data_IF_814526283694
#
_entry.id   IF_814526283694
#
_cell.length_a   1.000
_cell.length_b   1.000
_cell.length_c   1.000
_cell.angle_alpha   90.00
_cell.angle_beta   90.00
_cell.angle_gamma   90.00
#
_symmetry.space_group_name_H-M   'P 1'
#
loop_
_entity.id
_entity.type
_entity.pdbx_description
1 polymer ?
#
# COMPACT_ATOMS: atom_id res chain seq x y z
N UNK A 1 12.26 3.05 0.97
CA UNK A 1 10.50 3.42 0.52
C UNK A 1 9.75 1.66 0.64
N UNK A 2 10.27 0.98 0.29
CA UNK A 2 9.46 -0.03 0.78
C UNK A 2 9.25 -0.76 1.81
N UNK A 3 10.38 -0.68 2.80
CA UNK A 3 10.12 -0.87 4.20
C UNK A 3 9.12 0.37 4.71
N UNK A 4 8.98 1.49 4.36
CA UNK A 4 8.41 2.84 5.01
C UNK A 4 6.84 2.17 4.82
N UNK A 5 6.70 1.96 3.62
CA UNK A 5 5.12 1.30 2.94
C UNK A 5 4.42 0.25 4.04
N UNK A 6 5.29 -0.70 3.89
CA UNK A 6 5.42 -1.74 4.54
C UNK A 6 4.82 -1.78 5.90
N UNK A 7 5.45 -1.04 6.83
CA UNK A 7 5.25 -0.55 8.34
C UNK A 7 3.94 0.31 8.49
N UNK A 8 3.97 1.20 7.20
CA UNK A 8 2.99 2.09 7.34
C UNK A 8 1.50 0.40 6.99
N UNK A 9 1.35 -0.13 6.08
CA UNK A 9 0.02 -0.97 5.68
C UNK A 9 0.06 -1.80 7.00
N UNK A 10 1.03 -2.35 8.04
CA UNK A 10 0.92 -2.67 9.46
C UNK A 10 0.24 -2.02 10.18
N UNK A 11 0.61 -0.74 10.57
CA UNK A 11 -0.32 0.17 11.35
C UNK A 11 -1.58 0.14 10.59
N UNK A 12 -2.29 -0.11 9.54
CA UNK A 12 -3.85 0.33 8.83
C UNK A 12 -4.25 -0.99 9.43
N UNK A 13 -3.65 -2.39 8.85
CA UNK A 13 -4.19 -3.38 9.09
C UNK A 13 -3.53 -4.45 9.97
N UNK A 14 -3.96 -5.55 10.76
CA UNK A 14 -3.15 -6.88 10.96
C UNK A 14 -2.56 -7.90 9.95
N UNK A 15 -4.05 -7.73 9.09
CA UNK A 15 -3.53 -8.84 7.89
C UNK A 15 -3.99 -8.31 6.52
N UNK A 16 -2.34 -7.70 6.50
CA UNK A 16 -2.10 -7.30 4.91
C UNK A 16 -1.32 -7.94 4.49
N UNK A 17 -1.88 -8.44 3.28
CA UNK A 17 -0.67 -9.79 2.16
C UNK A 17 -0.17 -8.54 1.36
N UNK A 18 0.86 -8.71 1.09
CA UNK A 18 1.85 -7.98 0.35
C UNK A 18 2.58 -8.70 -0.43
N UNK A 19 2.92 -8.19 -1.53
CA UNK A 19 4.06 -8.74 -2.77
C UNK A 19 4.89 -7.47 -3.40
N UNK A 20 5.90 -7.94 -3.37
CA UNK A 20 7.17 -6.90 -4.44
C UNK A 20 6.89 -7.63 -5.78
N UNK A 21 6.09 -6.83 -6.72
CA UNK A 21 5.76 -7.34 -8.06
C UNK A 21 6.74 -6.77 -8.97
N UNK A 22 7.39 -5.84 -8.80
CA UNK A 22 9.02 -5.39 -9.60
C UNK A 22 9.79 -4.39 -8.26
N UNK A 23 11.35 -4.32 -8.94
CA UNK A 23 12.40 -3.74 -7.91
C UNK A 23 11.28 -2.54 -7.01
N UNK A 24 10.40 -1.74 -7.68
CA UNK A 24 10.05 -0.51 -7.17
C UNK A 24 8.31 -0.61 -7.19
N UNK A 25 7.28 -1.74 -7.36
CA UNK A 25 6.30 -1.55 -7.26
C UNK A 25 5.83 -2.83 -6.42
N UNK A 26 5.47 -2.42 -5.24
CA UNK A 26 4.68 -2.90 -3.90
C UNK A 26 3.32 -3.15 -4.54
N UNK A 27 2.49 -4.48 -4.40
CA UNK A 27 0.73 -4.65 -4.19
C UNK A 27 0.71 -5.12 -2.96
N UNK A 28 -0.61 -4.26 -2.53
CA UNK A 28 -0.78 -4.10 -0.98
C UNK A 28 -2.11 -5.25 -0.70
N UNK A 29 -2.82 -6.11 -0.42
CA UNK A 29 -3.93 -6.42 -0.08
C UNK A 29 -4.27 -6.01 1.56
N UNK A 30 -5.49 -5.62 0.94
CA UNK A 30 -6.10 -5.12 2.79
C UNK A 30 -7.42 -6.23 3.00
N UNK A 31 -8.10 -6.23 4.12
CA UNK A 31 -9.00 -6.69 4.54
C UNK A 31 -10.45 -5.97 3.90
N UNK A 32 -10.47 -4.52 4.17
CA UNK A 32 -11.76 -4.07 3.86
C UNK A 32 -11.15 -2.97 2.87
N UNK A 33 -12.02 -2.04 1.73
CA UNK A 33 -11.90 -1.03 0.94
C UNK A 33 -11.93 0.48 1.86
N UNK A 34 -11.88 0.29 2.75
CA UNK A 34 -12.05 1.29 3.99
C UNK A 34 -10.38 1.18 4.33
N UNK A 35 -9.95 0.23 4.50
CA UNK A 35 -8.53 0.41 4.96
C UNK A 35 -7.19 0.55 4.15
N UNK A 36 -7.85 -0.13 2.66
CA UNK A 36 -6.85 0.50 1.68
C UNK A 36 -6.91 2.05 1.42
N UNK A 37 -8.10 2.02 1.20
CA UNK A 37 -8.21 3.98 1.14
C UNK A 37 -7.35 4.91 2.29
N UNK A 38 -7.36 4.78 3.63
CA UNK A 38 -7.25 4.68 4.77
C UNK A 38 -5.45 4.99 4.62
N UNK A 39 -4.80 3.86 4.13
CA UNK A 39 -3.54 3.28 3.62
C UNK A 39 -3.44 4.66 2.58
N UNK A 40 -3.77 4.74 1.70
CA UNK A 40 -3.37 5.65 0.37
C UNK A 40 -3.61 6.74 0.76
N UNK A 41 -4.50 7.58 1.76
CA UNK A 41 -4.67 8.66 2.48
C UNK A 41 -2.70 9.07 3.10
N UNK A 42 -2.45 7.79 3.32
CA UNK A 42 -1.19 8.09 5.08
C UNK A 42 -0.04 8.03 3.87
N UNK A 43 0.08 7.36 2.58
CA UNK A 43 1.34 7.06 2.10
C UNK A 43 1.00 8.64 0.57
N UNK A 44 0.68 9.65 0.87
CA UNK A 44 0.17 10.69 -0.52
C UNK A 44 1.91 11.63 0.42
N UNK A 45 2.47 11.54 1.33
CA UNK A 45 3.37 12.34 1.98
C UNK A 45 4.50 11.62 1.48
N UNK A 46 4.70 10.70 1.07
CA UNK A 46 5.74 9.78 0.06
C UNK A 46 6.36 9.91 -0.91
N UNK A 47 7.40 10.02 -1.16
CA UNK A 47 7.33 10.21 -3.00
C UNK A 47 7.54 9.23 -3.71
N UNK A 48 6.33 8.97 -4.01
CA UNK A 48 5.57 7.90 -4.63
C UNK A 48 5.48 8.32 -6.60
N UNK A 49 6.03 7.34 -7.29
CA UNK A 49 5.61 7.73 -8.71
C UNK A 49 3.85 7.75 -9.32
N UNK A 50 3.72 6.79 -8.80
CA UNK A 50 2.13 6.34 -8.99
C UNK A 50 1.53 5.15 -8.03
N UNK A 51 0.59 5.18 -7.65
CA UNK A 51 -0.55 4.35 -6.17
C UNK A 51 -1.55 4.51 -7.44
N UNK A 52 -2.39 3.08 -7.59
CA UNK A 52 -3.33 2.66 -7.83
C UNK A 52 -4.32 1.97 -6.88
N UNK A 53 -5.48 2.10 -6.82
CA UNK A 53 -6.55 1.75 -5.98
C UNK A 53 -7.76 0.51 -6.50
N UNK A 54 -7.35 -0.71 -6.09
CA UNK A 54 -8.71 -1.34 -7.49
C UNK A 54 -9.06 -2.13 -5.81
N UNK A 55 -10.29 -1.92 -5.67
CA UNK A 55 -11.18 -2.51 -4.40
C UNK A 55 -10.45 -2.27 -3.15
N UNK A 56 -9.81 -3.97 -3.04
CA UNK A 56 -9.16 -3.79 -1.55
C UNK A 56 -7.73 -3.73 -2.28
N UNK A 57 -6.93 -3.75 -3.27
CA UNK A 57 -5.91 -4.05 -3.03
C UNK A 57 -5.23 -2.28 -3.61
N UNK A 58 -4.37 -1.93 -3.31
CA UNK A 58 -3.35 -1.29 -3.55
C UNK A 58 -2.07 -1.32 -4.00
N UNK A 59 -1.74 -0.62 -5.22
CA UNK A 59 -0.08 -0.78 -6.00
C UNK A 59 -0.09 0.26 -6.00
N UNK A 60 1.46 0.41 -5.45
CA UNK A 60 2.30 1.78 -5.09
C UNK A 60 3.97 1.27 -6.07
N UNK A 61 3.55 2.48 -6.67
CA UNK A 61 5.15 2.35 -7.60
C UNK A 61 6.07 3.60 -6.71
N UNK A 62 7.05 3.75 -6.72
CA UNK A 62 8.15 4.57 -6.37
C UNK A 62 9.25 4.89 -7.06
#
# INVERSE_FOLDING_TARGET
MFQALVEIAASVAQEVEWELIAPNTLCLAFATNERAVLFVQLIRALPTTGVVLLGTEVIVTW
#
